data_IF_807704374597
#
_entry.id   IF_807704374597
#
_cell.length_a   1.000
_cell.length_b   1.000
_cell.length_c   1.000
_cell.angle_alpha   90.00
_cell.angle_beta   90.00
_cell.angle_gamma   90.00
#
_symmetry.space_group_name_H-M   'P 1'
#
loop_
_entity.id
_entity.type
_entity.pdbx_description
1 polymer ?
#
# COMPACT_ATOMS: atom_id res chain seq x y z
N UNK A 1 25.34 -22.20 30.93
CA UNK A 1 24.28 -22.41 29.94
C UNK A 1 23.54 -20.91 29.96
N UNK A 2 24.13 -19.97 30.48
CA UNK A 2 22.77 -18.97 30.54
C UNK A 2 23.75 -17.55 28.61
N UNK A 3 24.79 -18.24 28.29
CA UNK A 3 25.36 -17.70 27.57
C UNK A 3 24.85 -17.78 25.91
N UNK A 4 24.01 -18.89 25.42
CA UNK A 4 23.78 -19.27 24.17
C UNK A 4 22.85 -18.43 23.68
N UNK A 5 22.05 -17.99 24.78
CA UNK A 5 20.56 -17.95 24.85
C UNK A 5 20.69 -16.22 23.70
N UNK A 6 21.91 -15.33 23.93
CA UNK A 6 22.00 -14.14 23.91
C UNK A 6 22.47 -13.94 22.70
N UNK A 7 22.52 -14.66 21.49
CA UNK A 7 22.60 -13.89 20.47
C UNK A 7 22.34 -14.30 18.93
N UNK A 8 21.05 -15.01 19.25
CA UNK A 8 20.03 -15.02 17.92
C UNK A 8 19.63 -13.78 17.27
N UNK A 9 21.02 -13.27 16.70
CA UNK A 9 21.16 -12.13 15.68
C UNK A 9 20.84 -12.69 14.23
N UNK A 10 19.23 -12.73 13.66
CA UNK A 10 19.41 -12.80 12.82
C UNK A 10 20.00 -12.20 12.05
N UNK A 11 20.45 -13.08 10.49
CA UNK A 11 21.51 -12.62 9.52
C UNK A 11 21.00 -11.32 9.50
N UNK A 12 22.08 -10.59 8.45
CA UNK A 12 21.43 -9.11 7.98
C UNK A 12 20.34 -8.96 6.89
N UNK A 13 20.50 -10.27 5.62
CA UNK A 13 19.35 -10.16 4.98
C UNK A 13 17.72 -10.95 5.21
N UNK A 14 18.11 -11.64 6.63
CA UNK A 14 16.97 -12.35 7.25
C UNK A 14 16.21 -10.77 7.76
N UNK A 15 16.60 -10.00 8.73
CA UNK A 15 15.90 -8.43 8.67
C UNK A 15 15.76 -7.82 7.88
N UNK A 16 16.41 -7.57 6.96
CA UNK A 16 16.10 -6.86 5.82
C UNK A 16 14.84 -7.54 5.08
N UNK A 17 14.92 -8.32 4.49
CA UNK A 17 13.41 -9.26 4.19
C UNK A 17 12.35 -8.98 5.15
N UNK A 18 12.56 -9.25 6.26
CA UNK A 18 11.30 -8.87 7.42
C UNK A 18 10.93 -7.63 6.87
N UNK A 19 12.17 -6.74 7.40
CA UNK A 19 11.87 -5.22 6.98
C UNK A 19 10.78 -4.52 5.88
N UNK A 20 11.41 -5.05 4.75
CA UNK A 20 10.91 -5.04 3.35
C UNK A 20 9.23 -5.96 2.89
N UNK A 21 8.97 -7.11 4.19
CA UNK A 21 7.56 -7.43 4.41
C UNK A 21 6.44 -6.91 4.96
N UNK A 22 7.32 -5.93 5.69
CA UNK A 22 6.40 -5.48 6.78
C UNK A 22 5.97 -4.11 5.74
N UNK A 23 6.73 -3.55 5.68
CA UNK A 23 6.57 -2.05 4.44
C UNK A 23 5.76 -2.60 3.11
N UNK A 24 5.84 -3.62 2.79
CA UNK A 24 4.92 -4.59 1.42
C UNK A 24 3.25 -4.84 1.98
N UNK A 25 3.30 -5.51 3.06
CA UNK A 25 1.88 -5.64 4.11
C UNK A 25 1.23 -3.68 4.51
N UNK A 26 2.25 -3.09 4.72
CA UNK A 26 1.45 -1.95 5.23
C UNK A 26 0.85 -1.24 4.20
N UNK A 27 1.58 -1.16 2.83
CA UNK A 27 1.07 -0.75 1.80
C UNK A 27 -0.32 -1.13 1.26
N UNK A 28 -0.48 -2.47 1.49
CA UNK A 28 -1.11 -3.17 1.31
C UNK A 28 -2.51 -3.15 1.96
N UNK A 29 -2.37 -3.07 3.24
CA UNK A 29 -3.05 -2.54 4.16
C UNK A 29 -4.22 -1.07 4.38
N UNK A 30 -2.73 0.05 3.61
CA UNK A 30 -3.07 1.67 3.40
C UNK A 30 -4.34 1.21 2.08
N UNK A 31 -3.82 0.25 1.29
CA UNK A 31 -4.77 -0.01 -0.01
C UNK A 31 -6.16 -0.33 -0.02
N UNK A 32 -6.09 -0.91 1.21
CA UNK A 32 -7.20 -1.73 1.73
C UNK A 32 -7.97 -0.72 2.42
N UNK A 33 -7.65 0.38 3.32
CA UNK A 33 -8.52 1.52 4.13
C UNK A 33 -8.67 2.14 2.99
N UNK A 34 -8.45 2.74 1.62
CA UNK A 34 -8.39 3.57 0.88
C UNK A 34 -9.60 2.53 -0.03
N UNK A 35 -9.56 1.73 -0.45
CA UNK A 35 -10.75 0.93 -0.69
C UNK A 35 -12.02 1.28 0.16
N UNK A 36 -12.05 1.38 1.00
CA UNK A 36 -13.26 0.89 2.45
C UNK A 36 -13.54 2.55 2.24
N UNK A 37 -12.56 3.35 2.33
CA UNK A 37 -13.13 4.76 2.26
C UNK A 37 -13.82 5.07 0.78
N UNK A 38 -13.67 4.59 -0.50
CA UNK A 38 -14.05 4.94 -1.88
C UNK A 38 -15.10 4.27 -1.94
N UNK A 39 -15.39 2.60 -1.46
CA UNK A 39 -16.50 1.68 -1.66
C UNK A 39 -17.76 2.09 -0.97
N UNK A 40 -17.70 2.02 0.54
CA UNK A 40 -18.32 2.25 1.38
C UNK A 40 -18.34 3.60 2.06
N UNK A 41 -17.24 4.09 2.52
CA UNK A 41 -17.58 6.04 3.02
C UNK A 41 -17.26 6.94 2.42
N UNK A 42 -17.68 7.11 1.25
CA UNK A 42 -17.53 8.06 0.05
C UNK A 42 -18.44 9.10 0.51
N UNK A 43 -19.50 8.84 0.34
CA UNK A 43 -20.65 9.72 0.62
C UNK A 43 -21.09 10.59 2.31
N UNK A 44 -20.07 9.75 3.48
CA UNK A 44 -20.16 9.70 4.57
C UNK A 44 -19.04 10.73 4.57
N UNK A 45 -19.86 11.61 6.03
CA UNK A 45 -18.52 13.02 6.57
C UNK A 45 -17.20 12.36 6.66
N UNK A 46 -16.86 10.97 6.78
CA UNK A 46 -15.37 10.64 6.92
C UNK A 46 -14.97 10.98 5.55
N UNK A 47 -15.19 10.09 4.36
CA UNK A 47 -14.83 10.12 3.30
C UNK A 47 -14.57 11.46 2.22
N UNK A 48 -15.85 12.15 2.95
CA UNK A 48 -16.05 13.76 2.22
C UNK A 48 -14.51 14.19 3.00
N UNK A 49 -14.22 14.19 4.38
CA UNK A 49 -13.13 14.81 5.11
C UNK A 49 -12.14 14.74 4.47
N UNK A 50 -11.97 13.06 4.24
CA UNK A 50 -10.59 12.15 3.71
C UNK A 50 -10.17 12.51 2.33
N UNK A 51 -10.71 13.28 1.50
CA UNK A 51 -10.59 13.50 -0.05
C UNK A 51 -10.97 14.68 -0.52
N UNK A 52 -11.91 15.47 0.47
CA UNK A 52 -11.86 16.98 0.46
C UNK A 52 -13.30 17.83 -0.36
N UNK A 53 -14.25 16.99 -0.70
CA UNK A 53 -15.27 16.64 -0.97
C UNK A 53 -16.54 17.21 -0.37
N UNK A 54 -17.07 18.21 -1.24
CA UNK A 54 -18.48 18.23 -1.10
C UNK A 54 -19.82 17.26 -0.95
N UNK A 55 -20.15 17.41 -0.29
CA UNK A 55 -21.60 16.66 -0.13
C UNK A 55 -22.25 15.99 -1.77
N UNK A 56 -22.78 17.02 -2.81
CA UNK A 56 -22.78 17.07 -3.94
C UNK A 56 -22.60 16.39 -5.03
N UNK A 57 -20.87 16.85 -4.85
CA UNK A 57 -19.83 16.03 -5.39
C UNK A 57 -19.88 14.66 -5.14
N UNK A 58 -19.70 14.34 -3.73
CA UNK A 58 -19.89 13.04 -3.55
C UNK A 58 -20.58 11.99 -3.88
N UNK A 59 -21.78 12.58 -3.66
CA UNK A 59 -22.83 11.79 -4.39
C UNK A 59 -22.68 11.33 -5.69
N UNK A 60 -22.44 12.24 -6.34
CA UNK A 60 -22.64 12.47 -8.00
C UNK A 60 -21.11 11.68 -8.52
N UNK A 61 -20.27 11.07 -7.55
CA UNK A 61 -19.30 10.44 -8.25
C UNK A 61 -19.05 9.24 -7.31
N UNK A 62 -19.93 8.71 -6.69
CA UNK A 62 -19.91 7.54 -5.66
C UNK A 62 -19.83 6.23 -6.60
N UNK A 63 -20.64 6.22 -8.17
CA UNK A 63 -20.42 5.12 -8.85
C UNK A 63 -18.70 4.59 -8.79
N UNK A 64 -18.26 6.19 -9.39
CA UNK A 64 -16.90 6.20 -9.84
C UNK A 64 -15.71 5.93 -8.94
N UNK A 65 -16.25 6.35 -7.58
CA UNK A 65 -15.41 6.27 -6.66
C UNK A 65 -15.47 4.69 -6.03
N UNK A 66 -16.46 4.26 -6.28
CA UNK A 66 -16.38 2.53 -6.26
C UNK A 66 -15.42 1.75 -6.56
N UNK A 67 -15.72 2.11 -8.29
CA UNK A 67 -15.03 1.64 -9.02
C UNK A 67 -13.21 1.72 -8.93
N UNK A 68 -12.75 2.76 -8.39
CA UNK A 68 -11.55 3.21 -8.25
C UNK A 68 -11.42 2.55 -6.68
N UNK A 69 -11.78 3.08 -5.28
CA UNK A 69 -11.73 1.58 -4.69
C UNK A 69 -11.59 0.36 -5.09
N UNK A 70 -12.24 -0.60 -5.65
CA UNK A 70 -11.86 -1.49 -6.01
C UNK A 70 -10.67 -2.03 -7.04
N UNK A 71 -10.19 -1.15 -8.09
CA UNK A 71 -9.17 -1.78 -8.00
C UNK A 71 -8.10 -1.71 -6.95
N UNK A 72 -8.08 -0.14 -5.90
CA UNK A 72 -7.41 -0.47 -5.11
C UNK A 72 -7.14 -1.66 -4.13
N UNK A 73 -8.49 -2.58 -4.03
CA UNK A 73 -8.52 -3.96 -3.71
C UNK A 73 -7.91 -4.48 -4.39
N UNK A 74 -7.33 -4.78 -5.61
CA UNK A 74 -6.96 -6.03 -6.26
C UNK A 74 -5.41 -5.46 -6.39
N UNK A 75 -5.09 -3.96 -6.45
CA UNK A 75 -3.53 -4.00 -5.61
C UNK A 75 -3.19 -4.24 -3.88
N UNK A 76 -4.37 -4.30 -3.35
CA UNK A 76 -4.01 -5.11 -1.84
C UNK A 76 -3.95 -6.31 -1.97
N UNK A 77 -4.49 -6.97 -2.94
CA UNK A 77 -4.75 -8.91 -2.96
C UNK A 77 -3.38 -8.90 -3.62
N UNK A 78 -3.10 -8.46 -4.44
CA UNK A 78 -1.88 -8.61 -5.31
C UNK A 78 -0.47 -8.47 -4.26
N UNK A 79 -0.34 -7.63 -3.45
CA UNK A 79 0.76 -7.61 -2.11
C UNK A 79 0.18 -8.22 -1.17
N UNK A 80 -0.76 -8.57 -0.93
CA UNK A 80 -0.85 -10.16 -0.04
C UNK A 80 -0.78 -11.37 -0.38
N UNK A 81 -0.92 -11.53 -1.73
CA UNK A 81 -0.65 -12.67 -2.57
C UNK A 81 0.91 -12.63 -2.32
N UNK A 82 1.84 -11.95 -2.94
CA UNK A 82 2.97 -11.44 -3.23
C UNK A 82 3.80 -12.12 -1.79
N UNK A 83 3.29 -11.49 -0.50
CA UNK A 83 3.55 -11.87 1.38
C UNK A 83 3.21 -13.69 1.00
N UNK A 84 2.03 -13.72 0.58
CA UNK A 84 1.74 -15.53 0.99
C UNK A 84 2.69 -16.18 0.64
N UNK A 85 3.05 -16.00 -1.00
CA UNK A 85 4.47 -16.71 -1.85
C UNK A 85 5.60 -16.88 -0.94
N UNK A 86 5.90 -15.82 0.02
CA UNK A 86 7.55 -15.75 0.62
C UNK A 86 8.38 -14.95 -0.25
N UNK A 87 9.42 -16.47 -0.33
CA UNK A 87 10.42 -16.20 -1.40
C UNK A 87 10.11 -16.25 -2.89
N UNK A 88 9.08 -16.62 -2.96
CA UNK A 88 8.33 -16.96 -4.34
C UNK A 88 7.41 -15.86 -5.10
N UNK A 89 7.23 -14.85 -4.07
CA UNK A 89 6.53 -13.64 -4.17
C UNK A 89 7.41 -12.31 -4.61
N UNK A 90 8.44 -12.42 -4.98
CA UNK A 90 9.35 -11.32 -5.39
C UNK A 90 9.06 -10.04 -5.95
N UNK A 91 8.61 -10.73 -7.60
CA UNK A 91 8.26 -10.42 -8.73
C UNK A 91 7.19 -9.93 -8.81
N UNK A 92 6.03 -10.47 -8.12
CA UNK A 92 4.38 -10.08 -7.92
C UNK A 92 4.63 -8.56 -6.27
N UNK A 93 5.25 -8.72 -5.68
CA UNK A 93 5.30 -7.78 -4.41
C UNK A 93 6.10 -6.27 -5.64
N UNK A 94 7.13 -6.85 -6.02
CA UNK A 94 7.76 -5.38 -7.03
C UNK A 94 6.97 -4.83 -8.09
N UNK A 95 5.89 -6.18 -9.07
CA UNK A 95 4.81 -5.59 -9.65
C UNK A 95 3.91 -5.20 -9.02
N UNK A 96 3.56 -5.19 -8.04
CA UNK A 96 2.06 -4.31 -7.49
C UNK A 96 3.10 -2.98 -6.70
N UNK A 97 3.51 -3.29 -5.69
CA UNK A 97 4.08 -1.90 -5.94
C UNK A 97 4.81 -0.80 -6.83
N UNK A 98 5.42 -1.42 -7.60
CA UNK A 98 5.22 -0.52 -8.96
C UNK A 98 4.14 0.23 -9.48
N UNK A 99 3.36 -0.33 -9.75
CA UNK A 99 1.72 0.22 -9.47
C UNK A 99 1.37 0.99 -9.10
N UNK A 100 1.57 0.76 -7.69
CA UNK A 100 1.25 1.53 -6.80
C UNK A 100 2.17 2.84 -6.58
N UNK A 101 3.69 2.78 -6.88
CA UNK A 101 4.42 3.96 -7.08
C UNK A 101 4.09 4.87 -8.47
N UNK A 102 3.93 4.61 -9.85
CA UNK A 102 3.22 4.82 -10.92
C UNK A 102 2.34 5.36 -10.50
N UNK A 103 0.74 4.90 -9.98
CA UNK A 103 -0.36 5.75 -9.64
C UNK A 103 -0.15 6.45 -8.51
N UNK A 104 0.62 6.55 -7.96
CA UNK A 104 1.17 7.59 -6.89
C UNK A 104 1.67 9.04 -7.06
N UNK A 105 2.53 8.56 -7.99
CA UNK A 105 3.00 9.73 -8.82
C UNK A 105 1.94 10.90 -9.77
N UNK A 106 1.19 9.87 -10.92
CA UNK A 106 0.08 10.12 -11.51
C UNK A 106 -0.80 10.88 -10.76
N UNK A 107 -1.42 10.84 -9.43
CA UNK A 107 -2.21 10.80 -8.50
C UNK A 107 -1.90 12.32 -7.76
N UNK A 108 -0.31 12.59 -7.55
CA UNK A 108 0.15 13.20 -7.07
C UNK A 108 0.58 14.52 -7.99
N UNK A 109 0.47 14.20 -9.21
CA UNK A 109 0.19 15.30 -10.08
C UNK A 109 -0.63 16.11 -10.27
N UNK A 110 -1.73 15.39 -10.69
CA UNK A 110 -3.20 15.41 -11.12
C UNK A 110 -3.97 15.78 -10.07
N UNK A 111 -4.30 15.33 -9.07
CA UNK A 111 -5.34 15.74 -7.81
C UNK A 111 -4.65 16.12 -6.52
N UNK A 112 -3.31 15.51 -5.93
CA UNK A 112 -3.05 16.10 -4.40
C UNK A 112 -1.79 15.94 -4.08
N UNK A 113 -0.81 16.72 -4.03
CA UNK A 113 0.94 16.12 -3.72
C UNK A 113 0.67 15.17 -2.58
N UNK A 114 0.27 14.98 -1.09
CA UNK A 114 -0.54 14.13 -0.46
C UNK A 114 0.26 12.90 -0.83
N UNK A 115 -0.75 12.77 -2.39
CA UNK A 115 -0.41 11.02 -2.44
C UNK A 115 0.99 10.73 -2.87
N UNK A 116 1.63 11.52 -3.29
CA UNK A 116 3.20 10.96 -3.69
C UNK A 116 3.53 10.41 -2.25
N UNK A 117 3.78 11.40 -0.92
CA UNK A 117 3.67 10.70 0.40
C UNK A 117 2.96 9.64 1.26
N UNK A 118 1.75 9.03 1.00
CA UNK A 118 0.97 8.69 0.68
C UNK A 118 0.90 7.14 0.75
N UNK A 119 1.52 7.47 -0.70
CA UNK A 119 1.17 5.65 -2.00
C UNK A 119 2.46 5.90 -2.34
N UNK A 120 3.47 6.75 -3.55
CA UNK A 120 4.77 6.86 -4.24
C UNK A 120 6.42 6.39 -2.91
N UNK A 121 5.78 7.51 -2.10
CA UNK A 121 7.17 6.95 -1.08
C UNK A 121 7.20 6.01 -0.45
N UNK A 122 6.22 4.90 0.50
CA UNK A 122 6.18 4.04 1.03
C UNK A 122 6.40 2.73 -0.25
N UNK A 123 5.86 2.97 -1.61
CA UNK A 123 5.99 2.03 -2.42
C UNK A 123 7.82 1.88 -2.46
N UNK A 124 8.57 2.84 -3.05
CA UNK A 124 9.53 3.44 -3.48
C UNK A 124 10.65 2.50 -2.15
N UNK A 125 9.92 3.33 -1.19
CA UNK A 125 10.53 2.58 0.16
C UNK A 125 11.14 0.59 -0.21
N UNK A 126 9.57 0.18 -0.12
CA UNK A 126 9.22 -1.02 -0.24
C UNK A 126 10.23 -1.89 -1.26
N UNK A 127 10.40 -1.75 -2.38
CA UNK A 127 11.18 -1.86 -3.81
C UNK A 127 12.56 -1.35 -3.14
N UNK A 128 12.92 -0.43 -3.16
CA UNK A 128 14.54 -0.31 -2.21
C UNK A 128 14.97 -1.50 -1.48
N UNK A 129 13.82 -1.82 -0.34
CA UNK A 129 14.29 -2.93 0.69
C UNK A 129 14.02 -4.50 0.11
N UNK A 130 13.26 -4.52 -0.78
CA UNK A 130 13.09 -5.97 -1.38
C UNK A 130 14.46 -6.32 -2.06
N UNK A 131 14.98 -5.20 -3.31
CA UNK A 131 15.80 -5.33 -3.79
C UNK A 131 17.54 -5.00 -3.41
N UNK A 132 16.90 -5.16 -1.65
CA UNK A 132 18.69 -4.85 -1.61
C UNK A 132 18.61 -6.28 -0.21
N UNK A 133 17.73 -6.73 0.18
CA UNK A 133 17.70 -8.31 1.20
C UNK A 133 17.98 -9.28 0.45
#
# INVERSE_FOLDING_TARGET
>A
MATIIADRRFPPGARMALAADLVVALVALLHVYILVLEMFLWTTPRGQRAFGLTPEFAQATRTLAANQGLYNGFLAAGLFWGLWLGAGGLSVKLFFLGCVAVAGLYGAATASRRILFVQTVPAALGIGLLLAA
#
